data_IF_151314739572
#
_entry.id   IF_151314739572
#
_cell.length_a   1.000
_cell.length_b   1.000
_cell.length_c   1.000
_cell.angle_alpha   90.00
_cell.angle_beta   90.00
_cell.angle_gamma   90.00
#
_symmetry.space_group_name_H-M   'P 1'
#
loop_
_entity.id
_entity.type
_entity.pdbx_description
1 polymer ?
#
# COMPACT_ATOMS: atom_id res chain seq x y z
N UNK A 1 2.48 -11.52 -1.96
CA UNK A 1 3.19 -10.13 -2.86
C UNK A 1 2.48 -9.64 -3.75
N UNK A 2 2.25 -10.54 -4.49
CA UNK A 2 1.01 -9.69 -5.41
C UNK A 2 0.11 -8.84 -4.99
N UNK A 3 -0.54 -8.87 -3.87
CA UNK A 3 -1.58 -8.48 -3.33
C UNK A 3 -0.78 -7.14 -2.47
N UNK A 4 0.26 -7.21 -2.67
CA UNK A 4 0.97 -5.91 -1.89
C UNK A 4 1.16 -5.25 -3.03
N UNK A 5 1.86 -5.75 -3.91
CA UNK A 5 2.40 -5.11 -5.66
C UNK A 5 1.17 -4.25 -5.69
N UNK A 6 -0.08 -4.82 -5.99
CA UNK A 6 -1.38 -4.31 -6.73
C UNK A 6 -1.92 -3.03 -5.77
N UNK A 7 -1.83 -3.18 -4.52
CA UNK A 7 -2.19 -1.97 -3.53
C UNK A 7 -1.00 -1.16 -3.26
N UNK A 8 0.21 -1.08 -3.43
CA UNK A 8 0.89 0.17 -4.05
C UNK A 8 1.18 0.78 -5.05
N UNK A 9 0.76 -0.05 -6.64
CA UNK A 9 -0.02 0.15 -7.57
C UNK A 9 -1.05 1.08 -7.83
N UNK A 10 -1.69 0.41 -7.09
CA UNK A 10 -3.25 1.51 -6.93
C UNK A 10 -3.12 2.50 -6.07
N UNK A 11 -2.00 3.35 -4.83
CA UNK A 11 -1.95 3.89 -4.55
C UNK A 11 -1.20 4.92 -4.88
N UNK A 12 -0.23 4.71 -5.59
CA UNK A 12 0.23 5.42 -6.57
C UNK A 12 -0.68 6.19 -7.81
N UNK A 13 -1.25 5.61 -8.38
CA UNK A 13 -2.25 5.80 -9.44
C UNK A 13 -3.80 6.82 -8.39
N UNK A 14 -3.33 6.43 -7.82
CA UNK A 14 -4.86 7.24 -6.70
C UNK A 14 -4.90 8.72 -7.13
N UNK A 15 -3.85 9.50 -6.70
CA UNK A 15 -3.92 10.86 -7.47
C UNK A 15 -3.92 11.42 -8.95
N UNK A 16 -3.59 10.43 -9.51
CA UNK A 16 -4.05 10.63 -11.03
C UNK A 16 -5.36 9.92 -11.32
N UNK A 17 -5.68 9.62 -10.93
CA UNK A 17 -7.24 9.06 -11.41
C UNK A 17 -8.11 9.94 -10.17
N UNK A 18 -7.76 10.32 -9.26
CA UNK A 18 -8.62 11.75 -8.72
C UNK A 18 -8.42 12.81 -9.31
N UNK A 19 -7.46 13.10 -9.99
CA UNK A 19 -7.00 14.72 -10.87
C UNK A 19 -7.93 14.18 -11.88
N UNK A 20 -8.45 13.12 -12.74
CA UNK A 20 -9.07 12.84 -13.93
C UNK A 20 -10.32 12.83 -13.54
N UNK A 21 -10.84 12.84 -12.43
CA UNK A 21 -12.16 12.74 -12.26
C UNK A 21 -12.36 13.77 -11.48
N UNK A 22 -11.74 15.16 -10.89
CA UNK A 22 -11.90 16.08 -11.03
C UNK A 22 -11.87 17.39 -12.62
N UNK A 23 -11.44 16.73 -13.33
CA UNK A 23 -11.40 17.28 -14.62
C UNK A 23 -12.56 17.05 -15.19
N UNK A 24 -13.22 15.96 -15.47
CA UNK A 24 -14.46 15.28 -15.39
C UNK A 24 -15.21 16.09 -15.15
N UNK A 25 -15.25 16.05 -13.80
CA UNK A 25 -16.31 17.07 -12.95
C UNK A 25 -16.41 18.85 -13.47
N UNK A 26 -15.44 18.67 -13.95
CA UNK A 26 -14.96 20.63 -14.21
C UNK A 26 -15.64 20.77 -15.66
N UNK A 27 -16.00 19.65 -16.24
CA UNK A 27 -16.36 19.47 -17.96
C UNK A 27 -15.07 19.74 -18.40
N UNK A 28 -13.50 19.81 -18.20
CA UNK A 28 -13.05 19.57 -19.03
C UNK A 28 -12.38 17.88 -19.26
N UNK A 29 -11.56 18.15 -21.30
CA UNK A 29 -11.28 17.40 -21.38
C UNK A 29 -10.18 16.84 -20.81
N UNK A 30 -10.35 15.25 -20.56
CA UNK A 30 -9.44 14.61 -19.38
C UNK A 30 -7.95 13.83 -19.94
N UNK A 31 -8.37 14.16 -21.82
CA UNK A 31 -7.58 13.68 -22.66
C UNK A 31 -6.55 14.73 -23.12
N UNK A 32 -6.84 15.96 -22.73
CA UNK A 32 -5.92 17.02 -23.69
C UNK A 32 -4.99 17.41 -22.78
N UNK A 33 -3.79 17.31 -23.59
CA UNK A 33 -2.27 17.07 -23.45
C UNK A 33 -2.36 18.43 -22.23
N UNK A 34 -3.11 19.30 -22.45
CA UNK A 34 -2.12 20.84 -21.48
C UNK A 34 -2.98 20.85 -20.03
N UNK A 35 -4.15 20.37 -19.78
CA UNK A 35 -4.19 19.59 -18.59
C UNK A 35 -2.82 18.82 -17.71
N UNK A 36 -2.36 17.59 -18.71
CA UNK A 36 -0.94 17.06 -18.13
C UNK A 36 0.39 17.84 -18.59
N UNK A 37 0.69 18.81 -18.06
CA UNK A 37 1.73 19.65 -18.12
C UNK A 37 2.57 18.96 -17.40
N UNK A 38 3.91 19.07 -17.52
CA UNK A 38 5.02 18.44 -16.79
C UNK A 38 5.24 18.70 -15.09
N UNK A 39 4.70 19.92 -14.82
CA UNK A 39 4.46 19.87 -13.40
C UNK A 39 3.02 19.67 -12.78
N UNK A 40 2.24 19.19 -13.33
CA UNK A 40 1.01 18.46 -13.11
C UNK A 40 1.71 17.37 -12.95
N UNK A 41 2.21 16.60 -13.63
CA UNK A 41 2.77 15.32 -13.77
C UNK A 41 3.42 14.65 -12.55
N UNK A 42 4.40 15.90 -12.19
CA UNK A 42 5.60 15.68 -11.63
C UNK A 42 4.95 15.63 -10.07
N UNK A 43 3.96 17.03 -10.07
CA UNK A 43 3.07 16.95 -8.23
C UNK A 43 2.52 15.72 -7.97
N UNK A 44 1.69 14.96 -9.42
CA UNK A 44 0.91 13.93 -8.73
C UNK A 44 1.61 12.75 -8.48
N UNK A 45 2.76 12.34 -9.49
CA UNK A 45 4.01 11.64 -9.27
C UNK A 45 4.48 11.78 -7.41
N UNK A 46 4.80 12.97 -7.39
CA UNK A 46 5.37 12.97 -6.27
C UNK A 46 4.16 12.59 -5.04
N UNK A 47 2.90 12.73 -5.13
CA UNK A 47 1.64 12.64 -4.10
C UNK A 47 1.76 11.18 -4.11
N UNK A 48 1.89 10.13 -5.24
CA UNK A 48 1.65 9.05 -4.94
C UNK A 48 2.68 8.16 -4.90
N UNK A 49 4.47 8.86 -4.86
CA UNK A 49 5.45 8.11 -4.25
C UNK A 49 5.09 8.07 -2.25
N UNK A 50 4.81 9.99 -2.33
CA UNK A 50 4.59 10.09 -0.55
C UNK A 50 3.63 8.85 0.04
N UNK A 51 2.35 8.87 -0.88
CA UNK A 51 1.16 7.44 -0.25
C UNK A 51 1.96 6.56 -0.39
N UNK A 52 2.71 6.23 -1.39
CA UNK A 52 3.16 4.92 -1.20
C UNK A 52 4.07 4.57 0.28
N UNK A 53 5.08 5.55 -0.07
CA UNK A 53 6.07 5.40 1.37
C UNK A 53 5.67 5.39 2.53
N UNK A 54 4.62 6.68 2.65
CA UNK A 54 3.38 6.30 4.05
C UNK A 54 3.00 4.71 4.46
N UNK A 55 2.82 4.05 3.02
CA UNK A 55 1.54 2.66 3.18
C UNK A 55 2.71 1.90 3.81
N UNK A 56 3.66 1.82 2.98
CA UNK A 56 5.18 0.85 3.70
C UNK A 56 5.46 1.09 5.26
N UNK A 57 5.85 2.28 5.22
CA UNK A 57 6.10 2.75 6.97
C UNK A 57 4.84 1.93 7.48
N UNK A 58 3.73 2.33 7.24
CA UNK A 58 2.40 1.51 8.36
C UNK A 58 2.55 0.38 8.02
N UNK A 59 2.78 -0.59 6.89
CA UNK A 59 2.90 -1.75 6.76
C UNK A 59 4.37 -2.55 7.74
N UNK A 60 4.80 -1.46 7.48
CA UNK A 60 6.88 -2.01 8.61
C UNK A 60 6.31 -1.99 10.08
N UNK A 61 5.31 -0.89 10.29
CA UNK A 61 5.22 -0.65 11.97
C UNK A 61 4.05 -1.70 12.06
N UNK A 62 2.62 -2.49 11.80
CA UNK A 62 1.69 -2.68 11.69
C UNK A 62 1.48 -4.49 11.34
N UNK A 63 2.40 -4.14 10.38
CA UNK A 63 2.10 -5.59 9.60
C UNK A 63 3.16 -6.97 9.95
N UNK A 64 4.27 -6.92 10.64
CA UNK A 64 5.21 -7.28 10.99
C UNK A 64 5.12 -8.21 12.44
N UNK A 65 5.46 -9.20 12.78
CA UNK A 65 5.52 -9.24 14.07
C UNK A 65 6.81 -8.66 15.21
N UNK A 66 6.26 -8.22 16.20
CA UNK A 66 7.31 -7.78 17.02
C UNK A 66 9.09 -7.99 16.87
N UNK A 67 9.99 -7.48 16.76
CA UNK A 67 11.76 -7.68 16.49
C UNK A 67 11.71 -8.74 17.78
N UNK A 68 12.47 -9.37 17.92
CA UNK A 68 12.81 -10.43 19.15
C UNK A 68 11.57 -11.29 19.28
N UNK A 69 10.69 -11.27 18.59
CA UNK A 69 10.30 -12.68 19.71
C UNK A 69 10.03 -14.00 18.52
N UNK A 70 10.26 -14.92 19.15
CA UNK A 70 10.64 -16.01 18.95
C UNK A 70 9.80 -17.09 18.48
N UNK A 71 9.26 -17.76 17.43
CA UNK A 71 8.60 -18.44 16.55
C UNK A 71 8.79 -19.81 17.85
N UNK A 72 7.37 -20.05 18.12
CA UNK A 72 7.18 -21.46 18.76
C UNK A 72 6.63 -22.25 17.43
N UNK A 73 7.09 -23.59 16.93
CA UNK A 73 6.00 -23.95 16.15
C UNK A 73 4.97 -25.16 16.83
N UNK A 74 3.50 -25.64 15.95
CA UNK A 74 3.03 -25.98 16.80
C UNK A 74 3.42 -27.36 17.14
N UNK A 75 3.52 -28.35 18.34
CA UNK A 75 3.87 -29.23 18.75
C UNK A 75 2.64 -29.90 19.45
N UNK A 76 2.81 -31.18 19.69
CA UNK A 76 1.60 -31.90 20.70
C UNK A 76 2.75 -31.95 21.89
N UNK A 77 1.62 -32.27 22.92
CA UNK A 77 2.16 -32.53 24.41
C UNK A 77 2.30 -33.68 24.08
N UNK A 78 3.36 -34.15 25.40
CA UNK A 78 3.30 -35.54 25.87
C UNK A 78 2.05 -36.02 26.63
N UNK A 79 0.88 -35.33 26.74
CA UNK A 79 -0.28 -35.58 26.73
C UNK A 79 -1.42 -35.80 25.81
N UNK A 80 -0.87 -35.62 24.53
CA UNK A 80 -1.81 -35.33 22.96
C UNK A 80 -2.24 -34.34 23.11
N UNK A 81 -2.09 -33.27 23.83
CA UNK A 81 -3.13 -32.09 23.45
C UNK A 81 -2.07 -31.65 22.38
N UNK A 82 -2.88 -30.43 22.05
CA UNK A 82 -2.61 -29.76 20.53
C UNK A 82 -2.05 -28.23 20.94
N UNK A 83 -0.84 -28.03 20.60
CA UNK A 83 -0.48 -26.37 20.65
C UNK A 83 -0.28 -26.00 19.61
N UNK A 84 -1.15 -24.81 18.99
CA UNK A 84 -1.27 -24.15 17.84
C UNK A 84 0.17 -23.70 17.93
N UNK A 85 0.80 -23.10 16.79
CA UNK A 85 2.30 -22.35 16.70
C UNK A 85 1.95 -20.94 16.69
N UNK A 86 2.59 -19.81 18.05
CA UNK A 86 2.47 -19.21 18.45
C UNK A 86 3.86 -18.23 18.45
N UNK A 87 3.67 -17.07 18.20
CA UNK A 87 5.33 -16.10 18.56
C UNK A 87 5.40 -15.63 19.65
N UNK A 88 6.22 -15.84 20.87
CA UNK A 88 6.40 -15.04 22.01
C UNK A 88 7.75 -14.12 22.45
#
# INVERSE_FOLDING_TARGET
MARTVFTELALFIAPFALYAIVLVLMRKDARERDHWGAKVVAWLAFAGIVLVAISLVWFAHYGGYQPGKTYVPAYIDKDGKFHPGETR
#
